data_IF_365602911079
#
_entry.id   IF_365602911079
#
_cell.length_a   1.000
_cell.length_b   1.000
_cell.length_c   1.000
_cell.angle_alpha   90.00
_cell.angle_beta   90.00
_cell.angle_gamma   90.00
#
_symmetry.space_group_name_H-M   'P 1'
#
loop_
_entity.id
_entity.type
_entity.pdbx_description
1 polymer ?
#
# COMPACT_ATOMS: atom_id res chain seq x y z
N UNK A 1 1.53 -13.07 17.65
CA UNK A 1 0.96 -11.66 17.38
C UNK A 1 1.74 -10.58 16.08
N UNK A 2 0.53 -10.20 15.43
CA UNK A 2 1.05 -9.15 14.61
C UNK A 2 1.17 -8.23 14.91
N UNK A 3 1.84 -6.85 15.19
CA UNK A 3 1.95 -5.87 15.41
C UNK A 3 2.09 -4.58 14.27
N UNK A 4 1.20 -3.41 14.39
CA UNK A 4 1.94 -2.55 13.91
C UNK A 4 2.45 -1.17 14.66
N UNK A 5 3.36 -0.89 13.72
CA UNK A 5 4.28 0.31 13.71
C UNK A 5 4.63 1.49 13.17
N UNK A 6 5.13 2.87 13.11
CA UNK A 6 5.73 3.20 12.11
C UNK A 6 7.29 2.77 12.01
N UNK A 7 7.12 2.88 10.11
CA UNK A 7 8.38 2.54 9.64
C UNK A 7 9.25 3.57 10.38
N UNK A 8 10.60 2.78 10.35
CA UNK A 8 12.20 3.94 10.47
C UNK A 8 12.68 3.36 9.79
N UNK A 9 13.90 4.28 9.49
CA UNK A 9 14.81 4.12 8.51
C UNK A 9 15.68 2.81 8.59
N UNK A 10 15.86 2.05 9.64
CA UNK A 10 16.27 0.70 9.93
C UNK A 10 15.66 -0.11 9.45
N UNK A 11 14.38 -0.14 8.39
CA UNK A 11 13.31 -0.58 8.07
C UNK A 11 12.97 -0.65 6.76
N UNK A 12 13.42 0.05 5.79
CA UNK A 12 13.65 0.79 4.63
C UNK A 12 14.14 -0.28 3.76
N UNK A 13 15.53 -1.12 4.04
CA UNK A 13 15.89 -2.23 3.31
C UNK A 13 14.99 -3.21 3.47
N UNK A 14 14.83 -3.75 4.96
CA UNK A 14 13.61 -4.91 4.62
C UNK A 14 12.38 -4.83 4.10
N UNK A 15 11.70 -3.72 4.14
CA UNK A 15 10.64 -2.98 3.22
C UNK A 15 10.53 -3.17 2.01
N UNK A 16 11.87 -2.78 1.18
CA UNK A 16 12.05 -2.69 0.34
C UNK A 16 12.29 -4.22 -1.16
N UNK A 17 12.90 -4.99 0.01
CA UNK A 17 12.88 -6.67 -0.20
C UNK A 17 11.24 -7.36 -0.18
N UNK A 18 10.81 -6.80 0.38
CA UNK A 18 9.44 -7.38 0.61
C UNK A 18 8.38 -6.72 -0.92
N UNK A 19 8.69 -5.45 -1.36
CA UNK A 19 8.35 -4.48 -2.63
C UNK A 19 8.81 -5.77 -3.57
N UNK A 20 9.77 -5.78 -3.75
CA UNK A 20 10.53 -6.69 -4.78
C UNK A 20 10.05 -8.07 -5.12
N UNK A 21 9.81 -9.00 -3.54
CA UNK A 21 9.53 -10.11 -4.00
C UNK A 21 7.84 -10.25 -4.49
N UNK A 22 6.99 -9.46 -4.16
CA UNK A 22 5.68 -9.23 -4.22
C UNK A 22 4.73 -8.86 -5.21
N UNK A 23 5.56 -7.31 -5.28
CA UNK A 23 5.35 -6.50 -7.16
C UNK A 23 5.91 -6.78 -8.39
N UNK A 24 4.94 -7.08 -9.23
CA UNK A 24 5.44 -7.95 -10.29
C UNK A 24 6.52 -6.26 -10.86
N UNK A 25 5.83 -5.15 -10.48
CA UNK A 25 6.47 -4.10 -11.13
C UNK A 25 6.97 -3.18 -10.38
N UNK A 26 7.97 -3.67 -9.64
CA UNK A 26 8.21 -2.89 -7.65
C UNK A 26 8.78 -1.61 -8.49
N UNK A 27 8.38 -0.67 -7.20
CA UNK A 27 9.19 0.54 -7.66
C UNK A 27 10.61 0.26 -7.21
N UNK A 28 11.63 1.37 -7.92
CA UNK A 28 12.42 1.83 -7.71
C UNK A 28 13.42 1.69 -6.30
N UNK A 29 14.18 1.07 -6.11
CA UNK A 29 14.90 1.36 -4.37
C UNK A 29 15.13 2.73 -4.31
N UNK A 30 15.53 3.83 -5.58
CA UNK A 30 15.44 5.16 -5.38
C UNK A 30 14.02 6.33 -4.63
N UNK A 31 13.01 5.58 -5.38
CA UNK A 31 12.09 5.72 -5.42
C UNK A 31 11.01 5.76 -4.13
N UNK A 32 11.77 4.20 -3.70
CA UNK A 32 10.79 4.10 -2.55
C UNK A 32 12.02 4.58 -1.11
N UNK A 33 12.69 4.60 -1.20
CA UNK A 33 13.61 5.43 -0.50
C UNK A 33 13.14 6.96 0.04
N UNK A 34 13.09 7.50 -1.24
CA UNK A 34 12.50 9.05 -1.07
C UNK A 34 10.96 9.20 -0.90
N UNK A 35 10.20 8.31 -1.24
CA UNK A 35 8.95 8.08 -0.74
C UNK A 35 8.77 8.27 0.95
N UNK A 36 9.58 7.72 1.84
CA UNK A 36 9.92 8.08 2.89
C UNK A 36 11.08 9.48 3.48
N UNK A 37 11.21 9.75 2.90
CA UNK A 37 12.24 11.05 3.19
C UNK A 37 11.25 12.36 3.07
N UNK A 38 10.31 12.10 2.16
CA UNK A 38 9.14 13.04 1.37
C UNK A 38 8.37 12.96 2.88
N UNK A 39 8.38 12.76 3.83
CA UNK A 39 7.76 12.00 5.27
C UNK A 39 5.81 12.03 4.55
N UNK A 40 5.67 11.05 3.93
CA UNK A 40 4.79 10.11 3.52
C UNK A 40 4.45 9.20 4.89
N UNK A 41 3.09 8.62 5.01
CA UNK A 41 3.05 7.85 6.37
C UNK A 41 3.34 6.50 5.87
N UNK A 42 4.27 5.79 6.63
CA UNK A 42 4.61 4.54 6.80
C UNK A 42 4.53 3.90 8.20
N UNK A 43 3.78 2.63 7.49
CA UNK A 43 3.77 1.79 8.81
C UNK A 43 4.18 0.55 8.23
N UNK A 44 4.67 -0.44 9.43
CA UNK A 44 5.27 -1.78 9.21
C UNK A 44 4.13 -2.60 10.45
N UNK A 45 3.98 -4.15 9.48
CA UNK A 45 3.90 -5.18 10.03
C UNK A 45 5.15 -5.70 10.19
N UNK A 46 5.06 -6.17 11.81
CA UNK A 46 5.93 -6.80 12.67
C UNK A 46 5.03 -8.65 12.97
N UNK A 47 5.94 -9.65 12.74
CA UNK A 47 5.05 -10.87 13.76
C UNK A 47 6.42 -11.31 14.50
N UNK A 48 6.73 -11.04 15.81
CA UNK A 48 7.98 -10.82 16.58
C UNK A 48 8.50 -9.58 15.78
N UNK A 49 9.79 -10.07 16.00
CA UNK A 49 10.73 -8.83 15.37
C UNK A 49 10.99 -8.74 14.06
N UNK A 50 10.17 -9.90 13.10
CA UNK A 50 10.21 -9.96 11.86
C UNK A 50 9.26 -9.29 11.10
N UNK A 51 10.31 -8.38 10.52
CA UNK A 51 9.37 -7.34 9.74
C UNK A 51 8.38 -8.00 7.89
N UNK A 52 6.68 -7.81 8.06
CA UNK A 52 6.01 -8.84 7.23
C UNK A 52 5.35 -8.50 6.15
N UNK A 53 5.10 -6.99 6.00
CA UNK A 53 4.51 -6.18 5.17
C UNK A 53 4.64 -4.35 5.91
N UNK A 54 4.02 -3.75 5.21
CA UNK A 54 4.60 -2.71 5.05
C UNK A 54 2.69 -1.58 4.51
N UNK A 55 3.05 -0.48 4.66
CA UNK A 55 1.87 0.57 3.94
C UNK A 55 2.39 1.38 4.14
N UNK A 56 2.27 2.45 2.53
CA UNK A 56 2.69 4.25 2.44
C UNK A 56 1.82 4.61 1.68
N UNK A 57 1.16 5.28 2.76
CA UNK A 57 -0.05 6.87 2.63
C UNK A 57 0.23 7.94 2.85
N UNK A 58 -0.71 8.87 1.71
CA UNK A 58 -0.18 10.25 2.10
C UNK A 58 -1.41 10.56 2.28
N UNK A 59 -1.85 12.07 3.17
CA UNK A 59 -2.55 12.56 3.82
C UNK A 59 -3.03 14.09 3.04
N UNK A 60 -4.00 14.13 2.43
CA UNK A 60 -3.75 15.61 1.73
C UNK A 60 -5.47 16.48 2.30
N UNK A 61 -5.88 17.05 2.97
CA UNK A 61 -6.95 17.60 3.64
C UNK A 61 -7.96 16.29 3.77
N UNK A 62 -9.02 16.20 3.52
CA UNK A 62 -9.78 14.89 3.86
C UNK A 62 -9.93 13.52 2.52
N UNK A 63 -8.45 13.63 2.06
CA UNK A 63 -8.37 12.59 1.32
C UNK A 63 -6.79 11.65 1.98
N UNK A 64 -7.24 10.43 2.11
CA UNK A 64 -6.01 9.35 2.17
C UNK A 64 -5.70 9.14 0.93
N UNK A 65 -4.19 8.90 0.56
CA UNK A 65 -4.10 7.90 -0.45
C UNK A 65 -3.19 7.09 -0.60
N UNK A 66 -3.35 5.57 -0.56
CA UNK A 66 -2.58 4.75 -0.74
C UNK A 66 -2.00 4.67 -1.65
N UNK A 67 -0.46 5.01 -1.45
CA UNK A 67 0.47 4.65 -2.40
C UNK A 67 0.94 3.30 -2.72
N UNK A 68 0.98 2.25 -1.44
CA UNK A 68 1.70 1.12 -1.98
C UNK A 68 1.43 0.66 -0.31
N UNK A 69 1.39 -0.86 -0.95
CA UNK A 69 0.77 -1.73 0.50
C UNK A 69 1.37 -3.33 0.13
N UNK A 70 1.89 -4.08 1.08
CA UNK A 70 2.85 -5.11 0.76
C UNK A 70 2.60 -6.31 1.78
N UNK A 71 2.29 -7.34 1.86
CA UNK A 71 2.85 -8.18 2.69
C UNK A 71 3.98 -9.81 2.07
N UNK A 72 4.63 -10.35 2.61
CA UNK A 72 5.65 -11.15 2.51
C UNK A 72 5.03 -12.54 2.00
N UNK A 73 5.09 -12.88 1.09
CA UNK A 73 4.00 -14.32 0.97
C UNK A 73 4.23 -15.31 1.59
N UNK A 74 5.12 -15.59 2.39
CA UNK A 74 4.83 -16.73 3.37
C UNK A 74 3.48 -16.08 4.68
N UNK A 75 3.19 -14.65 4.55
CA UNK A 75 2.13 -14.54 4.99
C UNK A 75 1.15 -13.69 4.54
N UNK A 76 0.76 -14.09 3.39
CA UNK A 76 -0.25 -14.11 2.54
C UNK A 76 -1.38 -14.39 3.17
N UNK A 77 -2.89 -14.20 3.30
CA UNK A 77 -3.67 -14.86 3.74
C UNK A 77 -4.14 -14.86 5.16
N UNK A 78 -2.76 -14.15 5.78
CA UNK A 78 -3.01 -14.70 7.89
C UNK A 78 -3.59 -13.13 8.40
N UNK A 79 -4.01 -12.09 7.72
CA UNK A 79 -5.27 -11.16 8.07
C UNK A 79 -4.15 -9.83 8.05
N UNK A 80 -2.21 -10.01 7.86
CA UNK A 80 -1.39 -8.64 7.78
C UNK A 80 -1.80 -7.69 6.99
N UNK A 81 -2.47 -7.88 5.68
CA UNK A 81 -2.85 -6.76 4.60
C UNK A 81 -4.29 -6.24 5.12
N UNK A 82 -4.96 -6.62 5.80
CA UNK A 82 -6.23 -6.38 6.53
C UNK A 82 -6.21 -5.21 7.76
N UNK A 83 -4.92 -5.67 8.58
CA UNK A 83 -4.53 -5.10 9.72
C UNK A 83 -3.84 -4.34 9.62
N UNK A 84 -2.84 -4.00 8.40
CA UNK A 84 -2.26 -2.85 7.70
C UNK A 84 -3.39 -1.64 7.11
N UNK A 85 -4.23 -2.49 6.36
CA UNK A 85 -5.37 -1.57 5.70
C UNK A 85 -5.97 -0.84 7.47
N UNK A 86 -7.20 -1.45 8.29
CA UNK A 86 -7.56 -0.84 9.69
C UNK A 86 -6.84 0.11 10.07
N UNK A 87 -5.81 -0.01 9.99
CA UNK A 87 -4.56 1.04 10.54
C UNK A 87 -4.58 2.11 9.87
N UNK A 88 -4.31 2.14 8.92
CA UNK A 88 -4.06 3.31 7.51
C UNK A 88 -5.28 3.98 8.05
N UNK A 89 -6.78 3.07 8.11
CA UNK A 89 -7.85 3.55 7.26
C UNK A 89 -8.00 4.51 9.38
N UNK A 90 -7.97 3.86 10.08
CA UNK A 90 -7.83 4.71 11.43
C UNK A 90 -7.05 5.29 11.91
N UNK A 91 -6.41 5.86 11.74
CA UNK A 91 -5.21 7.03 11.51
C UNK A 91 -5.49 7.99 10.51
N UNK A 92 -5.55 7.91 9.54
CA UNK A 92 -6.80 8.65 8.54
C UNK A 92 -7.55 9.17 9.15
N UNK A 93 -9.00 8.15 9.64
CA UNK A 93 -10.13 9.07 9.77
C UNK A 93 -9.59 10.20 10.90
N UNK A 94 -9.08 9.44 11.96
CA UNK A 94 -8.73 10.54 13.02
C UNK A 94 -7.66 11.93 12.71
N UNK A 95 -7.38 12.01 11.49
CA UNK A 95 -6.83 13.10 11.33
C UNK A 95 -7.87 13.56 10.00
N UNK A 96 -8.81 13.65 10.18
CA UNK A 96 -10.07 14.13 8.82
C UNK A 96 -10.31 13.29 8.10
N UNK A 97 -9.74 12.43 7.45
CA UNK A 97 -9.78 12.01 6.25
C UNK A 97 -10.82 11.11 5.47
N UNK A 98 -12.17 11.69 5.12
CA UNK A 98 -12.82 11.00 4.49
C UNK A 98 -13.37 10.06 3.74
N UNK A 99 -11.95 9.45 2.79
CA UNK A 99 -12.27 8.64 1.66
C UNK A 99 -10.38 8.25 1.13
N UNK A 100 -10.42 7.11 1.29
CA UNK A 100 -9.35 6.42 0.61
C UNK A 100 -9.20 6.48 -0.96
N UNK A 101 -8.35 6.78 -1.45
CA UNK A 101 -8.00 6.48 -2.87
C UNK A 101 -7.20 5.45 -3.09
N UNK A 102 -6.98 4.97 -4.74
CA UNK A 102 -5.35 4.17 -4.88
C UNK A 102 -5.71 4.20 -6.51
N UNK A 103 -4.70 3.55 -6.82
CA UNK A 103 -4.61 3.22 -8.13
C UNK A 103 -3.58 2.03 -8.24
N UNK A 104 -3.94 1.36 -9.09
CA UNK A 104 -3.54 -0.29 -9.51
C UNK A 104 -3.31 -0.69 -10.66
N UNK A 105 -2.49 -1.29 -11.20
CA UNK A 105 -2.21 -1.94 -12.33
C UNK A 105 -3.64 -2.70 -12.26
N UNK A 106 -3.89 -2.59 -13.49
CA UNK A 106 -5.13 -3.46 -14.16
C UNK A 106 -4.80 -5.00 -14.36
N UNK A 107 -3.47 -5.26 -14.40
CA UNK A 107 -3.32 -6.66 -14.44
C UNK A 107 -2.71 -7.39 -13.30
N UNK A 108 -3.18 -6.55 -12.28
CA UNK A 108 -2.93 -6.66 -10.49
C UNK A 108 -3.75 -7.55 -10.23
N UNK A 109 -4.09 -8.74 -10.33
CA UNK A 109 -5.57 -9.34 -10.21
C UNK A 109 -5.67 -9.55 -8.57
N UNK A 110 -4.57 -9.76 -8.44
CA UNK A 110 -4.76 -10.18 -6.52
C UNK A 110 -4.73 -9.41 -5.76
N UNK A 111 -4.33 -7.58 -6.18
CA UNK A 111 -4.44 -6.48 -5.26
C UNK A 111 -5.94 -6.04 -5.50
N UNK A 112 -6.43 -5.99 -6.66
CA UNK A 112 -7.43 -5.94 -7.16
C UNK A 112 -8.46 -6.60 -6.43
N UNK A 113 -8.35 -7.82 -6.13
CA UNK A 113 -9.49 -8.54 -5.61
C UNK A 113 -9.06 -8.24 -3.82
N UNK A 114 -8.06 -8.09 -3.55
CA UNK A 114 -7.86 -8.07 -1.88
C UNK A 114 -8.64 -6.14 -1.65
N UNK A 115 -8.62 -5.15 -2.74
CA UNK A 115 -9.30 -4.29 -2.65
C UNK A 115 -10.64 -4.21 -2.50
N UNK A 116 -11.10 -4.94 -3.49
CA UNK A 116 -12.90 -4.98 -3.83
C UNK A 116 -13.75 -5.87 -2.70
N UNK A 117 -12.79 -6.94 -2.19
CA UNK A 117 -12.76 -7.79 -0.70
C UNK A 117 -13.48 -6.41 0.27
N UNK A 118 -12.51 -5.49 0.16
CA UNK A 118 -11.99 -4.85 1.57
C UNK A 118 -13.14 -3.44 1.26
N UNK A 119 -14.10 -3.49 0.18
CA UNK A 119 -15.25 -2.87 -0.01
C UNK A 119 -14.69 -1.32 -0.97
N UNK A 120 -13.70 -1.95 -1.58
CA UNK A 120 -13.28 -0.30 -2.15
C UNK A 120 -14.17 -0.79 -3.99
N UNK A 121 -14.21 0.50 -4.07
CA UNK A 121 -15.25 0.34 -5.86
C UNK A 121 -14.31 1.58 -6.73
N UNK A 122 -14.72 0.45 -7.80
CA UNK A 122 -13.98 1.25 -9.08
C UNK A 122 -14.81 2.25 -9.53
N UNK A 123 -13.16 3.51 -9.21
CA UNK A 123 -14.47 4.68 -9.91
C UNK A 123 -13.85 5.04 -11.36
N UNK A 124 -12.84 4.60 -11.98
CA UNK A 124 -12.30 4.68 -13.36
C UNK A 124 -11.50 4.00 -13.96
N UNK A 125 -11.06 3.87 -15.20
CA UNK A 125 -10.06 3.27 -15.55
C UNK A 125 -9.02 4.01 -16.72
N UNK A 126 -7.85 3.97 -16.28
CA UNK A 126 -6.44 5.14 -17.58
C UNK A 126 -6.29 4.52 -17.88
N UNK A 127 -6.50 4.37 -19.34
CA UNK A 127 -6.02 3.70 -20.50
C UNK A 127 -4.41 3.96 -20.82
N UNK A 128 -3.36 3.04 -20.60
CA UNK A 128 -2.04 3.65 -21.35
C UNK A 128 -1.61 4.20 -20.06
N UNK A 129 -1.66 4.29 -18.82
CA UNK A 129 -1.33 5.38 -17.78
C UNK A 129 -0.19 4.94 -17.34
N UNK A 130 0.22 3.53 -16.93
CA UNK A 130 1.87 2.92 -17.13
C UNK A 130 2.05 2.69 -17.82
N UNK A 131 3.66 3.40 -18.00
CA UNK A 131 4.48 3.73 -19.43
C UNK A 131 5.71 2.49 -19.18
N UNK A 132 6.12 2.55 -20.23
CA UNK A 132 7.65 1.68 -20.02
C UNK A 132 7.65 0.59 -20.65
N UNK A 133 8.64 -1.10 -20.10
CA UNK A 133 8.91 -1.73 -20.18
C UNK A 133 7.62 -2.65 -20.22
N UNK A 134 6.84 -2.81 -19.08
CA UNK A 134 5.74 -3.06 -18.79
C UNK A 134 4.29 -2.35 -18.96
N UNK A 135 3.80 -1.56 -19.79
CA UNK A 135 2.89 -0.84 -20.33
C UNK A 135 1.40 -1.65 -19.57
N UNK A 136 0.59 -0.88 -19.03
CA UNK A 136 -0.43 -1.04 -18.62
C UNK A 136 -1.48 0.43 -18.11
N UNK A 137 -2.97 0.08 -17.67
CA UNK A 137 -3.96 0.64 -17.69
C UNK A 137 -3.89 0.77 -15.93
N UNK A 138 -4.03 2.04 -15.57
CA UNK A 138 -4.47 2.37 -14.05
C UNK A 138 -6.24 2.07 -13.61
N UNK A 139 -6.70 1.28 -13.01
CA UNK A 139 -7.88 1.07 -12.06
C UNK A 139 -7.62 2.01 -11.21
N UNK A 140 -8.75 3.05 -11.12
CA UNK A 140 -8.60 3.96 -10.18
C UNK A 140 -10.10 3.31 -8.93
N UNK A 141 -9.66 3.21 -7.68
CA UNK A 141 -10.31 2.66 -6.75
C UNK A 141 -10.72 3.74 -5.88
N UNK A 142 -11.63 3.70 -5.00
CA UNK A 142 -11.94 4.33 -3.37
C UNK A 142 -12.69 3.67 -3.12
N UNK A 143 -12.42 3.99 -1.29
CA UNK A 143 -13.62 3.80 -0.47
C UNK A 143 -13.76 4.45 0.65
N UNK A 144 -15.42 4.94 0.93
CA UNK A 144 -15.80 5.75 1.76
C UNK A 144 -15.34 5.43 3.08
N UNK A 145 -14.63 6.15 4.32
CA UNK A 145 -14.39 5.91 5.27
C UNK A 145 -15.09 6.82 6.64
#
# INVERSE_FOLDING_TARGET
MLKISLMDQSDLELAYEIEKEVNPTPWSKKNFFSSFEVGHNSIVCRHENNLIGFAIFSLVKEECHLLNIAVTKSWHRKGAGSLLMNTLIKQSKVLGAKKVFLEVRSKNFNAISFYKNYKFVQDALRINYYAGNNPDDAVMMSLDI
#
